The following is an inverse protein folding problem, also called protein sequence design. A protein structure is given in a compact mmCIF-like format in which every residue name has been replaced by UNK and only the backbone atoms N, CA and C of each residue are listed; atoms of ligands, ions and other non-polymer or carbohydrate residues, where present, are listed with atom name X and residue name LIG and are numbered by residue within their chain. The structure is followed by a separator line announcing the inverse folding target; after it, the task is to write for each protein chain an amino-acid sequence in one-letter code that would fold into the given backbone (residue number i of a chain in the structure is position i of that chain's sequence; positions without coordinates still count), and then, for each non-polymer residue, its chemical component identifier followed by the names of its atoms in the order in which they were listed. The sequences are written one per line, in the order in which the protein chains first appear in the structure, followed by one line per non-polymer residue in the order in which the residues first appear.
data_IF_910797338281
#
_entry.id   IF_910797338281
#
_cell.length_a   1.000
_cell.length_b   1.000
_cell.length_c   1.000
_cell.angle_alpha   90.00
_cell.angle_beta   90.00
_cell.angle_gamma   90.00
#
_symmetry.space_group_name_H-M   'P 1'
#
loop_
_entity.id
_entity.type
_entity.pdbx_description
1 polymer ?
#
# COMPACT_ATOMS: atom_id res chain seq x y z
N UNK A 1 9.48 15.90 11.55
CA UNK A 1 10.47 15.49 12.76
C UNK A 1 8.86 14.48 13.53
N UNK A 2 8.11 13.66 12.47
CA UNK A 2 6.96 12.97 13.50
C UNK A 2 7.78 12.13 14.67
N UNK A 3 7.75 12.36 15.84
CA UNK A 3 7.94 11.39 16.71
C UNK A 3 7.48 10.32 17.03
N UNK A 4 7.81 9.21 16.54
CA UNK A 4 7.07 7.76 16.97
C UNK A 4 6.92 8.10 18.34
N UNK A 5 5.58 8.07 18.77
CA UNK A 5 5.10 7.63 20.20
C UNK A 5 4.91 6.25 20.55
N UNK A 6 5.70 5.26 20.85
CA UNK A 6 4.85 3.95 21.09
C UNK A 6 3.71 3.96 21.09
N UNK A 7 2.69 3.67 20.18
CA UNK A 7 1.31 3.21 20.71
C UNK A 7 1.56 1.87 21.57
N UNK A 8 0.46 1.47 22.26
CA UNK A 8 0.16 -0.02 22.78
C UNK A 8 -0.79 -0.58 21.90
N UNK A 9 -0.23 -1.73 21.68
CA UNK A 9 -0.34 -2.51 20.67
C UNK A 9 -1.77 -3.07 20.13
N UNK A 10 -2.87 -2.95 21.64
CA UNK A 10 -4.23 -3.31 22.07
C UNK A 10 -5.56 -2.36 20.98
N UNK A 11 -4.98 -1.36 21.13
CA UNK A 11 -6.32 -0.13 21.18
C UNK A 11 -6.03 0.27 19.79
N UNK A 12 -5.36 0.10 18.65
CA UNK A 12 -4.52 0.98 17.36
C UNK A 12 -6.13 0.64 16.12
N UNK A 13 -6.84 1.31 16.14
CA UNK A 13 -7.45 1.62 14.70
C UNK A 13 -7.18 1.60 13.40
N UNK A 14 -7.23 1.27 12.62
CA UNK A 14 -6.67 1.56 10.84
C UNK A 14 -7.80 1.37 10.17
N UNK A 15 -7.70 3.33 9.84
CA UNK A 15 -9.03 3.60 8.59
C UNK A 15 -8.60 3.50 7.36
N UNK A 16 -9.09 3.32 6.35
CA UNK A 16 -8.57 3.41 4.96
C UNK A 16 -9.61 3.80 4.14
N UNK A 17 -9.12 5.16 3.68
CA UNK A 17 -9.49 6.01 2.63
C UNK A 17 -9.83 5.71 1.26
N UNK A 18 -10.56 5.45 0.49
CA UNK A 18 -10.74 5.16 -0.44
C UNK A 18 -11.80 6.10 -1.36
N UNK A 19 -11.69 6.18 -2.58
CA UNK A 19 -12.48 7.30 -3.54
C UNK A 19 -14.28 7.48 -2.95
N UNK A 20 -14.45 5.99 -2.82
CA UNK A 20 -15.92 5.62 -2.99
C UNK A 20 -16.56 4.67 -1.96
N UNK A 21 -15.49 4.46 -0.74
CA UNK A 21 -15.50 3.99 0.25
C UNK A 21 -14.57 4.38 1.71
N UNK A 22 -14.86 3.94 2.56
CA UNK A 22 -14.27 4.17 4.08
C UNK A 22 -14.07 2.65 4.54
N UNK A 23 -13.33 2.03 5.03
CA UNK A 23 -12.53 0.90 5.33
C UNK A 23 -12.10 1.06 6.99
N UNK A 24 -12.92 0.28 7.94
CA UNK A 24 -12.16 0.42 9.63
C UNK A 24 -11.74 -1.04 9.36
N UNK A 25 -10.80 -1.03 10.69
CA UNK A 25 -9.99 -2.49 11.08
C UNK A 25 -9.82 -2.20 12.28
N UNK A 26 -10.35 -2.84 13.48
CA UNK A 26 -9.73 -2.67 14.55
C UNK A 26 -9.43 -4.16 15.36
N UNK A 27 -8.37 -4.15 16.07
CA UNK A 27 -7.85 -5.66 17.00
C UNK A 27 -8.79 -5.50 17.75
N UNK A 28 -9.63 -4.64 18.62
CA UNK A 28 -10.24 -4.94 19.95
C UNK A 28 -11.26 -5.31 20.17
N UNK A 29 -11.61 -5.54 18.84
CA UNK A 29 -13.14 -6.65 18.59
C UNK A 29 -12.91 -7.56 17.53
N UNK A 30 -12.01 -8.91 17.78
CA UNK A 30 -11.91 -9.93 16.97
C UNK A 30 -11.65 -9.66 15.75
N UNK A 31 -10.94 -8.66 15.63
CA UNK A 31 -10.68 -8.10 13.84
C UNK A 31 -11.73 -7.94 12.92
N UNK A 32 -12.89 -7.17 13.37
CA UNK A 32 -14.20 -6.52 13.11
C UNK A 32 -13.60 -5.82 11.89
N UNK A 33 -14.12 -5.73 10.25
CA UNK A 33 -13.92 -5.18 9.37
C UNK A 33 -14.81 -4.73 8.99
N UNK A 34 -14.85 -3.17 8.80
CA UNK A 34 -16.58 -2.57 8.80
C UNK A 34 -16.08 -1.94 7.10
N UNK A 35 -16.77 -2.12 6.27
CA UNK A 35 -16.47 -1.11 5.13
C UNK A 35 -18.24 -0.21 4.88
N UNK A 36 -18.06 1.15 4.77
CA UNK A 36 -18.80 2.06 4.73
C UNK A 36 -18.33 2.68 3.14
N UNK A 37 -20.00 2.68 2.19
CA UNK A 37 -19.79 3.33 0.86
C UNK A 37 -20.21 5.16 1.13
N UNK A 38 -19.44 5.74 0.20
CA UNK A 38 -19.29 7.13 0.39
C UNK A 38 -19.59 7.41 -1.78
N UNK A 39 -20.26 8.86 -1.39
CA UNK A 39 -20.84 9.05 -2.68
C UNK A 39 -19.09 9.67 -3.33
N UNK A 40 -18.39 10.99 -2.74
CA UNK A 40 -17.36 11.20 -2.41
C UNK A 40 -16.49 11.67 -1.36
N UNK A 41 -15.78 12.49 -0.98
CA UNK A 41 -14.60 12.96 0.38
C UNK A 41 -15.99 13.86 0.88
N UNK A 42 -16.52 14.23 0.90
CA UNK A 42 -17.44 15.28 2.37
C UNK A 42 -17.99 14.37 2.79
N UNK A 43 -18.54 12.81 2.56
CA UNK A 43 -18.90 12.11 3.39
C UNK A 43 -18.58 11.81 4.86
N UNK A 44 -16.50 11.56 4.54
CA UNK A 44 -15.86 11.30 5.05
C UNK A 44 -15.88 10.98 7.16
N UNK A 45 -16.56 12.77 7.02
CA UNK A 45 -16.41 12.98 8.75
C UNK A 45 -18.06 12.02 8.70
N UNK A 46 -19.00 12.10 8.30
CA UNK A 46 -20.32 12.16 8.38
C UNK A 46 -20.07 10.06 9.07
N UNK A 47 -19.39 9.23 8.27
CA UNK A 47 -19.23 7.45 8.29
C UNK A 47 -18.50 7.59 8.88
N UNK A 48 -17.19 8.17 9.41
CA UNK A 48 -16.08 8.72 10.45
C UNK A 48 -16.67 8.36 11.92
N UNK A 49 -17.64 9.31 11.98
CA UNK A 49 -17.93 9.54 13.37
C UNK A 49 -19.33 8.56 13.71
N UNK A 50 -19.99 8.00 12.64
CA UNK A 50 -20.90 6.83 12.80
C UNK A 50 -20.04 5.88 13.46
N UNK A 51 -19.13 4.54 12.86
CA UNK A 51 -18.38 3.95 12.97
C UNK A 51 -17.74 3.89 14.18
N UNK A 52 -17.02 5.43 14.47
CA UNK A 52 -16.39 5.88 15.82
C UNK A 52 -17.18 5.70 16.95
N UNK A 53 -18.44 5.93 16.82
CA UNK A 53 -19.26 6.03 18.08
C UNK A 53 -19.96 4.73 18.30
N UNK A 54 -20.05 3.67 17.37
CA UNK A 54 -20.47 2.41 17.30
C UNK A 54 -19.16 1.97 18.23
N UNK A 55 -17.43 1.87 17.68
CA UNK A 55 -16.70 1.10 18.32
C UNK A 55 -16.33 2.26 19.88
N UNK A 56 -16.82 3.19 20.31
CA UNK A 56 -16.31 3.78 21.44
C UNK A 56 -15.32 4.42 21.54
N UNK A 57 -14.93 4.76 20.36
CA UNK A 57 -13.79 5.85 20.09
C UNK A 57 -13.23 6.99 20.75
N UNK A 58 -12.51 7.49 21.06
CA UNK A 58 -12.24 8.83 21.95
C UNK A 58 -11.05 9.52 21.67
N UNK A 59 -11.19 10.96 21.86
CA UNK A 59 -10.05 12.01 21.54
C UNK A 59 -8.91 11.36 21.68
N UNK A 60 -8.80 10.38 22.84
CA UNK A 60 -7.29 9.33 22.94
C UNK A 60 -6.65 8.34 22.21
N UNK A 61 -7.79 7.98 21.56
CA UNK A 61 -7.50 6.46 21.39
C UNK A 61 -7.24 6.76 19.90
N UNK A 62 -5.75 6.04 19.50
CA UNK A 62 -5.37 6.29 18.37
C UNK A 62 -5.60 5.71 16.98
N UNK A 63 -5.30 6.35 16.24
CA UNK A 63 -6.24 6.09 15.05
C UNK A 63 -5.00 6.28 13.63
N UNK A 64 -4.63 5.02 12.78
CA UNK A 64 -3.67 5.37 12.06
C UNK A 64 -4.60 5.24 10.17
N UNK A 65 -4.35 6.34 9.45
CA UNK A 65 -5.16 6.37 8.46
C UNK A 65 -4.48 6.18 7.38
N UNK A 66 -4.92 5.12 6.27
CA UNK A 66 -4.55 4.59 5.17
C UNK A 66 -5.06 5.16 3.65
N UNK A 67 -4.53 5.87 2.85
CA UNK A 67 -4.81 6.32 1.66
C UNK A 67 -4.81 5.28 0.87
N UNK A 68 -6.19 4.44 0.19
CA UNK A 68 -5.97 3.86 -0.45
C UNK A 68 -5.89 4.10 -2.42
N UNK A 69 -5.91 2.80 -3.21
CA UNK A 69 -5.33 3.66 -4.64
C UNK A 69 -6.65 4.41 -5.13
N UNK A 70 -6.23 5.14 -5.94
CA UNK A 70 -6.91 6.41 -6.39
C UNK A 70 -7.04 7.90 -5.46
N UNK A 71 -6.49 7.51 -4.17
CA UNK A 71 -6.21 8.88 -3.43
C UNK A 71 -5.04 9.58 -3.61
N UNK A 72 -4.17 8.86 -3.84
CA UNK A 72 -2.41 9.13 -3.79
C UNK A 72 -1.71 8.44 -5.20
N UNK A 73 -0.66 9.14 -5.39
CA UNK A 73 0.38 9.18 -6.69
C UNK A 73 1.68 8.88 -5.46
N UNK A 74 2.78 7.76 -6.04
CA UNK A 74 3.55 7.70 -5.76
C UNK A 74 4.94 7.62 -7.29
N UNK A 75 6.12 8.27 -6.81
CA UNK A 75 7.29 7.79 -8.03
C UNK A 75 8.30 8.03 -7.18
N UNK A 76 9.23 7.03 -7.69
CA UNK A 76 10.54 7.16 -7.13
C UNK A 76 11.10 7.75 -7.91
N UNK A 77 12.38 8.77 -7.27
CA UNK A 77 13.34 9.77 -7.61
C UNK A 77 14.62 9.75 -7.31
N UNK A 78 15.72 10.40 -7.77
CA UNK A 78 16.31 10.62 -7.05
C UNK A 78 16.58 11.66 -6.04
N UNK A 79 17.12 11.35 -4.39
CA UNK A 79 17.40 12.16 -3.65
C UNK A 79 17.70 13.60 -4.22
N UNK A 80 17.37 14.69 -3.53
CA UNK A 80 17.42 15.95 -3.72
C UNK A 80 18.79 15.86 -3.15
N UNK A 81 19.94 16.87 -3.77
CA UNK A 81 21.41 17.31 -2.63
C UNK A 81 20.72 18.79 -2.48
N UNK A 82 19.72 18.72 -1.10
CA UNK A 82 19.87 20.14 -0.14
C UNK A 82 19.86 19.41 0.94
N UNK A 83 19.95 20.88 1.93
CA UNK A 83 20.02 20.53 3.37
C UNK A 83 18.75 20.16 3.48
N UNK A 84 18.09 19.55 4.79
CA UNK A 84 16.83 19.34 5.03
C UNK A 84 15.75 19.83 5.36
N UNK A 85 15.96 21.20 5.82
CA UNK A 85 15.02 22.43 6.23
C UNK A 85 14.35 23.04 4.28
N UNK A 86 15.02 23.00 3.24
CA UNK A 86 15.03 22.69 2.40
C UNK A 86 14.33 21.38 1.02
N UNK A 87 14.40 20.51 1.86
CA UNK A 87 13.91 19.12 0.85
C UNK A 87 12.81 19.03 0.41
N UNK A 88 11.76 19.29 2.01
CA UNK A 88 10.59 19.37 1.26
C UNK A 88 9.77 19.95 -0.01
N UNK A 89 10.33 21.48 -0.30
CA UNK A 89 10.25 22.01 -1.27
C UNK A 89 11.30 21.98 -2.48
N UNK A 90 12.10 21.23 -2.65
CA UNK A 90 13.14 20.17 -3.33
C UNK A 90 12.37 19.22 -4.07
N UNK A 91 11.51 18.24 -3.45
CA UNK A 91 10.81 17.34 -3.58
C UNK A 91 9.81 17.76 -4.18
N UNK A 92 8.62 18.83 -3.69
CA UNK A 92 8.04 19.28 -4.41
C UNK A 92 7.88 19.46 -5.59
N UNK A 93 9.20 20.27 -5.90
CA UNK A 93 9.69 21.16 -7.27
C UNK A 93 9.93 19.99 -8.47
N UNK A 94 10.77 18.68 -7.33
CA UNK A 94 11.17 17.73 -8.14
C UNK A 94 9.88 16.81 -8.93
N UNK A 95 8.77 16.67 -8.11
CA UNK A 95 7.43 16.26 -9.11
C UNK A 95 6.67 17.16 -9.84
N UNK A 96 7.27 18.69 -9.94
CA UNK A 96 5.76 19.08 -10.53
C UNK A 96 5.47 18.65 -11.82
N UNK A 97 6.28 17.93 -12.61
CA UNK A 97 5.91 17.23 -13.91
C UNK A 97 5.13 16.29 -14.01
N UNK A 98 5.05 15.72 -12.67
CA UNK A 98 4.66 14.12 -12.72
C UNK A 98 2.79 14.43 -12.17
N UNK A 99 2.50 15.21 -11.03
CA UNK A 99 1.08 15.53 -11.26
C UNK A 99 0.15 16.27 -12.07
N UNK A 100 -0.75 15.72 -12.39
CA UNK A 100 -1.72 16.44 -13.28
C UNK A 100 -2.47 17.70 -12.36
N UNK A 101 -2.00 18.52 -11.89
CA UNK A 101 -2.54 20.34 -11.43
C UNK A 101 -1.13 20.57 -10.62
N UNK A 102 -1.55 22.15 -10.23
CA UNK A 102 -0.42 22.65 -9.57
C UNK A 102 -0.12 21.94 -8.59
N UNK A 103 1.26 21.73 -8.52
CA UNK A 103 1.79 21.11 -7.35
C UNK A 103 1.60 21.72 -5.99
N UNK A 104 1.09 23.09 -5.94
CA UNK A 104 0.83 23.44 -4.71
C UNK A 104 -0.74 23.13 -3.97
N UNK A 105 -1.26 22.73 -4.82
CA UNK A 105 -2.20 21.49 -4.33
C UNK A 105 -2.51 20.59 -3.85
N UNK A 106 -0.89 20.26 -3.74
CA UNK A 106 -1.06 18.60 -3.18
C UNK A 106 0.00 18.68 -1.89
N UNK A 107 0.02 17.76 -0.80
CA UNK A 107 0.27 17.39 0.45
C UNK A 107 1.61 16.31 -0.63
N UNK A 108 2.84 16.43 -0.36
CA UNK A 108 3.76 15.44 -0.84
C UNK A 108 4.59 15.50 0.35
N UNK A 109 4.80 14.10 0.69
CA UNK A 109 5.96 13.62 1.49
C UNK A 109 6.69 12.55 1.00
N UNK A 110 7.73 11.91 1.48
CA UNK A 110 8.47 10.71 0.85
C UNK A 110 9.23 9.93 2.28
N UNK A 111 9.66 8.99 1.65
CA UNK A 111 10.50 7.86 2.17
C UNK A 111 12.04 7.76 1.84
N UNK A 112 12.67 7.23 2.48
CA UNK A 112 13.51 7.07 1.84
C UNK A 112 14.24 5.32 1.39
N UNK A 113 14.44 5.22 0.28
CA UNK A 113 14.22 3.65 -0.65
C UNK A 113 15.64 3.10 0.33
N UNK A 114 15.65 1.64 -0.27
CA UNK A 114 16.81 1.71 0.52
C UNK A 114 18.00 1.81 -0.31
N UNK A 115 19.27 1.27 -0.41
CA UNK A 115 20.73 1.83 -1.21
C UNK A 115 20.73 0.33 -1.65
N UNK A 116 21.02 0.68 -2.65
CA UNK A 116 21.40 -0.64 -3.85
C UNK A 116 22.69 0.19 -4.43
N UNK A 117 23.41 -1.12 -4.28
CA UNK A 117 24.53 -0.69 -5.85
C UNK A 117 24.79 -0.20 -6.93
N UNK A 118 23.52 -0.30 -7.46
CA UNK A 118 23.29 0.10 -9.10
C UNK A 118 22.70 1.43 -9.28
N UNK A 119 22.35 2.26 -7.89
CA UNK A 119 22.11 3.28 -8.12
C UNK A 119 23.02 4.27 -7.82
N UNK A 120 23.39 5.08 -8.97
CA UNK A 120 24.71 6.43 -8.51
C UNK A 120 24.42 6.90 -7.33
N UNK A 121 22.74 7.66 -7.40
CA UNK A 121 22.59 8.50 -6.38
C UNK A 121 21.21 7.73 -5.05
N UNK A 122 21.30 7.87 -3.90
CA UNK A 122 20.38 7.41 -2.89
C UNK A 122 18.81 7.84 -3.56
N UNK A 123 18.30 7.32 -3.47
CA UNK A 123 16.54 7.16 -4.31
C UNK A 123 15.26 7.54 -3.12
N UNK A 124 14.60 8.32 -3.17
CA UNK A 124 13.72 8.48 -2.34
C UNK A 124 12.21 8.00 -3.15
N UNK A 125 11.21 7.24 -2.40
CA UNK A 125 9.74 6.89 -2.90
C UNK A 125 9.23 8.49 -2.26
N UNK A 126 8.67 9.20 -3.20
CA UNK A 126 7.87 10.95 -2.99
C UNK A 126 6.48 9.91 -3.20
N UNK A 127 5.43 10.62 -2.15
CA UNK A 127 4.09 10.56 -2.55
C UNK A 127 3.56 11.46 -1.90
N UNK A 128 2.66 11.54 -2.81
CA UNK A 128 1.67 12.80 -3.48
C UNK A 128 0.22 12.58 -3.64
N UNK A 129 -0.53 13.16 -2.85
CA UNK A 129 -2.09 13.25 -2.42
C UNK A 129 -2.62 15.27 -2.52
N UNK A 130 -4.07 15.21 -3.43
CA UNK A 130 -4.57 15.95 -3.43
C UNK A 130 -4.84 16.58 -1.54
N UNK A 131 -4.30 18.36 -1.57
CA UNK A 131 -4.63 18.67 0.24
C UNK A 131 -5.77 18.98 0.58
N UNK A 132 -7.26 18.84 -0.25
CA UNK A 132 -8.46 18.12 0.05
C UNK A 132 -8.63 16.87 0.34
N UNK A 133 -7.96 16.21 0.29
CA UNK A 133 -7.93 14.73 0.87
C UNK A 133 -7.54 14.58 1.84
N UNK A 134 -6.49 14.98 1.58
CA UNK A 134 -5.16 14.83 3.50
C UNK A 134 -5.98 15.77 3.96
N UNK A 135 -6.87 16.73 4.33
CA UNK A 135 -7.54 17.81 5.39
C UNK A 135 -8.83 17.23 5.51
N UNK A 136 -10.06 16.66 4.48
CA UNK A 136 -10.99 15.64 4.69
C UNK A 136 -10.48 14.68 5.39
N UNK A 137 -9.61 14.02 5.38
CA UNK A 137 -8.91 12.92 6.46
C UNK A 137 -8.52 13.27 7.62
N UNK A 138 -7.61 13.98 7.77
CA UNK A 138 -7.41 14.95 9.07
C UNK A 138 -8.60 15.30 9.65
N UNK A 139 -9.70 16.06 9.22
CA UNK A 139 -10.78 16.41 10.12
C UNK A 139 -11.65 15.82 10.89
N UNK A 140 -12.15 14.68 9.63
CA UNK A 140 -12.75 13.48 10.21
C UNK A 140 -12.38 12.58 10.91
N UNK A 141 -10.84 12.49 10.94
CA UNK A 141 -10.36 11.06 12.13
C UNK A 141 -10.22 12.34 13.53
N UNK A 142 -9.35 13.85 13.32
CA UNK A 142 -9.51 14.12 14.36
C UNK A 142 -10.68 14.96 15.32
N UNK A 143 -11.43 15.45 14.80
CA UNK A 143 -12.91 15.25 15.31
C UNK A 143 -12.92 14.07 16.74
N UNK A 144 -13.05 13.34 16.42
CA UNK A 144 -13.10 12.09 17.26
C UNK A 144 -11.77 10.88 18.00
N UNK A 145 -10.67 11.21 17.36
CA UNK A 145 -9.78 10.42 17.83
C UNK A 145 -8.52 11.23 17.78
N UNK A 146 -7.25 10.58 18.07
CA UNK A 146 -6.00 11.28 17.88
C UNK A 146 -4.97 10.23 16.71
N UNK A 147 -5.19 11.23 15.74
CA UNK A 147 -4.66 10.86 14.51
C UNK A 147 -3.43 10.43 14.47
N UNK A 148 -2.57 9.06 14.54
CA UNK A 148 -0.91 9.20 14.63
C UNK A 148 -0.58 9.25 13.68
N UNK A 149 -0.60 8.68 12.89
CA UNK A 149 -0.27 9.24 10.59
C UNK A 149 -0.93 9.34 9.72
N UNK A 150 -0.61 9.16 8.35
CA UNK A 150 -1.27 8.83 7.08
C UNK A 150 -0.08 7.87 6.05
N UNK A 151 -0.34 6.64 6.03
CA UNK A 151 0.39 6.11 5.27
C UNK A 151 -0.21 5.65 3.54
N UNK A 152 0.71 4.72 2.83
CA UNK A 152 -0.02 4.94 1.83
C UNK A 152 -0.08 2.73 1.84
N UNK A 153 -0.50 2.32 0.66
CA UNK A 153 -0.56 0.65 0.58
C UNK A 153 0.93 -0.07 0.42
N UNK A 154 1.84 0.88 -0.09
CA UNK A 154 2.64 -0.23 -0.76
C UNK A 154 4.06 0.04 0.22
N UNK A 155 3.92 1.09 1.42
CA UNK A 155 5.04 1.54 2.45
C UNK A 155 3.72 0.72 3.49
N UNK A 156 2.91 0.67 3.86
CA UNK A 156 2.10 -0.06 5.01
C UNK A 156 2.26 -1.57 4.93
N UNK A 157 2.54 -2.25 3.60
CA UNK A 157 2.45 -3.58 3.09
C UNK A 157 3.84 -4.13 3.86
N UNK A 158 5.08 -3.43 3.50
CA UNK A 158 6.20 -3.84 3.91
C UNK A 158 6.38 -4.21 5.46
N UNK A 159 5.50 -3.87 6.36
CA UNK A 159 5.10 -4.50 7.92
C UNK A 159 4.40 -5.37 8.06
N UNK A 160 3.95 -6.21 6.69
CA UNK A 160 4.01 -7.38 6.95
C UNK A 160 5.09 -8.37 7.13
N UNK A 161 6.54 -8.13 6.70
CA UNK A 161 7.66 -9.21 6.91
C UNK A 161 8.52 -8.47 8.46
N UNK A 162 8.91 -9.38 8.49
CA UNK A 162 10.30 -9.30 9.45
C UNK A 162 11.49 -8.63 9.21
N UNK A 163 12.06 -7.66 9.80
CA UNK A 163 13.16 -7.18 9.38
C UNK A 163 14.55 -8.03 9.27
N UNK A 164 14.42 -8.58 10.12
CA UNK A 164 15.85 -9.77 10.34
C UNK A 164 15.13 -11.00 9.55
N UNK A 165 14.52 -10.96 7.88
CA UNK A 165 14.09 -11.64 6.95
C UNK A 165 15.25 -11.79 5.65
N UNK A 166 15.51 -12.42 5.77
CA UNK A 166 17.41 -12.38 4.96
C UNK A 166 16.69 -12.49 3.42
N UNK A 167 15.10 -13.66 3.11
CA UNK A 167 14.54 -13.46 1.98
C UNK A 167 13.65 -12.02 1.58
N UNK A 168 14.12 -12.28 -0.15
CA UNK A 168 12.94 -11.14 -0.36
C UNK A 168 11.86 -11.54 -0.74
N UNK A 169 11.10 -10.67 -0.68
CA UNK A 169 9.29 -11.12 -0.84
C UNK A 169 8.76 -10.24 -1.92
N UNK A 170 7.86 -10.79 -2.88
CA UNK A 170 7.39 -10.15 -3.82
C UNK A 170 5.26 -10.32 -3.46
N UNK A 171 5.07 -9.41 -3.47
CA UNK A 171 3.51 -9.19 -3.79
C UNK A 171 3.07 -8.85 -5.29
N UNK A 172 2.20 -9.81 -5.72
CA UNK A 172 1.06 -9.49 -6.61
C UNK A 172 0.22 -8.45 -5.89
N UNK A 173 -0.64 -7.17 -6.11
CA UNK A 173 -1.33 -6.57 -5.35
C UNK A 173 -2.23 -6.25 -6.25
N UNK A 174 -3.27 -6.34 -6.64
CA UNK A 174 -4.62 -5.64 -7.05
C UNK A 174 -5.70 -5.25 -6.44
N UNK A 175 -6.29 -4.70 -5.90
CA UNK A 175 -7.60 -4.10 -5.60
C UNK A 175 -8.92 -4.07 -6.49
N UNK A 176 -9.65 -4.30 -6.35
CA UNK A 176 -10.56 -4.23 -8.08
C UNK A 176 -10.45 -3.01 -8.65
N UNK A 177 -10.53 -2.95 -10.34
CA UNK A 177 -10.32 -1.99 -10.94
C UNK A 177 -9.27 -0.95 -10.73
N UNK A 178 -8.19 -1.55 -10.11
CA UNK A 178 -7.26 -1.04 -10.44
C UNK A 178 -6.31 -1.83 -11.42
N UNK A 179 -5.37 -1.04 -11.24
CA UNK A 179 -3.49 -2.05 -12.25
C UNK A 179 -2.79 -2.21 -11.01
N UNK A 180 -2.74 -3.82 -11.68
CA UNK A 180 -1.86 -4.68 -11.36
C UNK A 180 -0.61 -4.47 -10.86
N UNK A 181 0.29 -4.50 -9.12
CA UNK A 181 1.25 -4.39 -9.21
C UNK A 181 2.31 -5.10 -8.87
N UNK A 182 3.28 -4.75 -9.31
CA UNK A 182 4.46 -5.61 -7.98
C UNK A 182 4.99 -4.84 -7.12
N UNK A 183 4.95 -5.34 -6.11
CA UNK A 183 5.93 -4.87 -4.56
C UNK A 183 6.83 -5.48 -4.76
N UNK A 184 7.91 -5.34 -4.27
CA UNK A 184 9.25 -6.16 -3.56
C UNK A 184 9.62 -5.43 -2.29
N UNK A 185 9.53 -6.30 -1.50
CA UNK A 185 10.10 -5.65 -0.21
C UNK A 185 10.95 -6.93 0.55
N UNK A 186 11.92 -6.26 1.19
CA UNK A 186 13.53 -6.97 1.90
C UNK A 186 13.67 -6.39 2.78
N UNK A 187 14.03 -6.88 4.12
CA UNK A 187 14.13 -6.19 5.36
C UNK A 187 13.11 -5.46 6.22
N UNK A 188 11.96 -5.95 5.66
CA UNK A 188 10.52 -4.95 6.21
C UNK A 188 10.62 -3.58 5.27
N UNK A 189 11.07 -3.33 4.25
CA UNK A 189 11.47 -2.07 3.36
C UNK A 189 11.21 -2.11 2.09
N UNK A 190 10.48 -1.37 1.33
CA UNK A 190 9.65 -1.15 0.35
C UNK A 190 11.47 -1.06 -0.75
N UNK A 191 11.85 -1.91 -1.38
CA UNK A 191 13.11 -2.15 -2.30
C UNK A 191 12.22 -1.35 -3.90
N UNK A 192 11.03 -1.84 -4.20
CA UNK A 192 10.44 -1.71 -5.92
C UNK A 192 9.16 -2.11 -5.54
N UNK A 193 8.46 -1.02 -6.74
CA UNK A 193 6.89 -1.17 -6.84
C UNK A 193 7.07 -0.72 -8.45
N UNK A 194 6.16 -2.01 -9.08
CA UNK A 194 5.86 -1.60 -10.21
C UNK A 194 4.44 -1.57 -10.62
N UNK A 195 3.86 -0.88 -11.70
CA UNK A 195 2.63 -1.28 -12.20
C UNK A 195 2.68 -1.75 -13.34
N UNK A 196 1.75 -3.17 -13.52
CA UNK A 196 1.99 -4.04 -15.01
C UNK A 196 1.18 -3.62 -15.44
N UNK A 197 1.19 -2.96 -16.89
CA UNK A 197 -0.09 -2.86 -17.72
C UNK A 197 -0.53 -3.98 -18.10
N UNK A 198 -1.86 -3.47 -18.27
CA UNK A 198 -2.93 -5.02 -19.44
C UNK A 198 -3.85 -5.81 -18.45
N UNK A 199 -3.62 -5.53 -16.87
CA UNK A 199 -4.16 -6.68 -15.84
C UNK A 199 -5.40 -6.01 -14.96
N UNK A 200 -5.76 -4.48 -15.70
CA UNK A 200 -6.28 -4.24 -15.28
C UNK A 200 -7.90 -5.03 -14.65
N UNK A 201 -8.51 -5.72 -15.75
CA UNK A 201 -9.54 -6.20 -15.53
C UNK A 201 -9.32 -8.01 -15.09
N UNK A 202 -8.92 -8.22 -14.45
CA UNK A 202 -7.89 -9.51 -13.57
C UNK A 202 -9.78 -9.73 -12.81
N UNK A 203 -10.37 -9.01 -12.51
CA UNK A 203 -11.49 -9.01 -11.49
C UNK A 203 -12.92 -9.45 -12.59
N UNK A 204 -12.88 -9.68 -13.44
CA UNK A 204 -13.79 -9.55 -14.36
C UNK A 204 -13.78 -11.70 -14.71
N UNK A 205 -12.45 -12.12 -14.67
CA UNK A 205 -12.08 -13.53 -15.45
C UNK A 205 -12.99 -13.95 -13.64
N UNK A 206 -13.80 -15.35 -14.53
CA UNK A 206 -14.26 -16.68 -13.98
C UNK A 206 -13.50 -17.52 -13.49
N UNK A 207 -13.70 -18.52 -12.41
CA UNK A 207 -12.57 -19.72 -11.85
C UNK A 207 -12.42 -20.11 -13.30
N UNK A 208 -10.97 -20.09 -13.63
CA UNK A 208 -10.91 -21.18 -15.06
C UNK A 208 -11.10 -20.96 -16.09
N UNK A 209 -10.97 -19.52 -16.11
CA UNK A 209 -11.70 -18.79 -17.66
C UNK A 209 -10.40 -17.58 -18.34
N UNK A 210 -9.36 -17.65 -17.14
CA UNK A 210 -8.06 -17.18 -17.58
C UNK A 210 -7.46 -17.59 -18.83
N UNK A 211 -6.80 -17.23 -20.03
CA UNK A 211 -6.03 -17.74 -20.80
C UNK A 211 -4.74 -17.69 -21.16
N UNK A 212 -4.07 -18.63 -21.83
CA UNK A 212 -2.83 -18.70 -21.79
C UNK A 212 -2.07 -17.41 -21.95
N UNK A 213 -2.98 -16.50 -23.10
CA UNK A 213 -2.07 -15.40 -23.50
C UNK A 213 -1.90 -14.32 -22.46
N UNK A 214 -3.01 -14.83 -21.94
CA UNK A 214 -2.72 -13.82 -20.22
C UNK A 214 -1.25 -14.40 -19.46
N UNK A 215 -1.79 -15.84 -19.11
CA UNK A 215 -0.52 -16.02 -18.19
C UNK A 215 0.82 -15.77 -18.84
N UNK A 216 0.94 -15.99 -19.83
CA UNK A 216 2.67 -15.72 -20.51
C UNK A 216 2.48 -14.67 -20.60
N UNK A 217 2.21 -13.00 -20.77
CA UNK A 217 2.17 -12.02 -20.37
C UNK A 217 2.08 -11.46 -19.06
N UNK A 218 1.45 -12.20 -18.29
CA UNK A 218 1.96 -12.11 -16.68
C UNK A 218 3.59 -12.72 -16.66
N UNK A 219 3.90 -13.78 -17.05
CA UNK A 219 4.90 -14.37 -16.67
C UNK A 219 6.24 -13.79 -17.23
N UNK A 220 5.93 -13.11 -18.60
CA UNK A 220 7.10 -12.13 -19.05
C UNK A 220 7.42 -11.15 -18.41
N UNK A 221 5.95 -9.61 -17.43
CA UNK A 221 6.10 -8.93 -16.79
C UNK A 221 7.27 -9.39 -15.82
N UNK A 222 7.13 -10.66 -15.03
CA UNK A 222 6.84 -10.98 -14.13
C UNK A 222 8.53 -11.35 -14.21
N UNK A 223 8.88 -11.86 -15.07
CA UNK A 223 10.66 -12.66 -15.41
C UNK A 223 11.27 -11.21 -15.70
N UNK A 224 10.91 -10.03 -16.32
CA UNK A 224 11.77 -8.78 -16.21
C UNK A 224 11.21 -7.73 -14.77
N UNK A 225 10.88 -8.45 -14.06
CA UNK A 225 11.12 -7.57 -12.76
C UNK A 225 11.81 -8.39 -12.17
N UNK A 226 12.16 -10.08 -11.99
CA UNK A 226 12.98 -10.60 -11.42
C UNK A 226 14.28 -10.30 -11.76
N UNK A 227 14.52 -10.16 -13.33
CA UNK A 227 15.49 -9.96 -13.79
C UNK A 227 16.32 -8.28 -13.36
N UNK A 228 15.45 -7.83 -13.18
CA UNK A 228 15.53 -5.99 -12.69
C UNK A 228 15.96 -6.17 -11.60
N UNK A 229 15.01 -7.04 -10.28
CA UNK A 229 15.89 -7.38 -8.97
C UNK A 229 17.16 -8.15 -8.88
N UNK A 230 17.37 -9.07 -9.35
CA UNK A 230 18.34 -9.11 -9.15
C UNK A 230 19.73 -9.10 -9.83
N UNK A 231 19.75 -8.96 -11.14
CA UNK A 231 20.74 -8.34 -12.15
C UNK A 231 20.86 -7.03 -11.43
N UNK A 232 19.70 -6.15 -11.58
CA UNK A 232 19.95 -4.37 -10.84
C UNK A 232 20.33 -4.25 -9.64
N UNK A 233 18.79 -4.13 -8.76
CA UNK A 233 19.13 -4.23 -7.41
C UNK A 233 19.82 -5.13 -6.69
N UNK A 234 20.52 -6.17 -6.95
CA UNK A 234 21.58 -7.03 -6.30
C UNK A 234 20.51 -7.63 -4.98
N UNK A 235 19.44 -8.01 -5.31
CA UNK A 235 18.43 -8.17 -4.17
C UNK A 235 18.90 -10.36 -3.87
N UNK A 236 18.39 -10.63 -2.94
CA UNK A 236 18.46 -12.36 -3.17
C UNK A 236 17.23 -12.75 -4.08
N UNK A 237 17.08 -13.63 -4.51
CA UNK A 237 16.12 -14.27 -5.37
C UNK A 237 14.80 -14.28 -4.53
N UNK A 238 13.58 -14.13 -5.17
CA UNK A 238 12.20 -14.30 -4.02
C UNK A 238 12.53 -15.59 -4.33
N UNK A 239 11.55 -15.94 -2.77
CA UNK A 239 11.44 -17.75 -2.93
C UNK A 239 9.78 -17.81 -2.35
N UNK A 240 8.93 -16.50 -1.91
CA UNK A 240 7.85 -16.31 -2.13
C UNK A 240 7.52 -15.05 -2.42
N UNK A 241 6.24 -15.56 -3.72
CA UNK A 241 5.28 -14.62 -4.08
C UNK A 241 3.74 -14.90 -3.46
N UNK A 242 3.66 -13.07 -2.98
CA UNK A 242 2.28 -13.45 -2.11
C UNK A 242 1.44 -12.97 -3.30
N UNK A 243 -0.41 -13.96 -3.64
CA UNK A 243 -1.33 -13.33 -4.49
C UNK A 243 -2.65 -12.46 -3.67
N UNK A 244 -2.24 -11.42 -3.98
CA UNK A 244 -3.59 -10.54 -2.86
C UNK A 244 -4.11 -9.73 -4.29
N UNK A 245 -5.02 -10.27 -5.21
CA UNK A 245 -5.94 -10.18 -5.92
C UNK A 245 -7.50 -10.24 -5.76
N UNK A 246 -7.76 -9.17 -5.80
CA UNK A 246 -9.37 -9.55 -6.25
C UNK A 246 -9.92 -9.99 -7.08
N UNK A 247 -9.12 -11.18 -7.76
CA UNK A 247 -10.00 -11.76 -9.00
C UNK A 247 -10.54 -13.57 -8.70
N UNK A 248 -11.71 -13.24 -9.13
CA UNK A 248 -12.03 -15.23 -8.65
C UNK A 248 -11.12 -16.59 -9.20
N UNK A 249 -10.24 -15.89 -10.10
CA UNK A 249 -9.28 -16.80 -10.87
C UNK A 249 -7.90 -16.90 -10.16
N UNK A 250 -7.81 -16.15 -9.18
CA UNK A 250 -6.68 -15.71 -8.63
C UNK A 250 -5.57 -17.60 -7.81
N UNK A 251 -6.41 -18.16 -7.80
CA UNK A 251 -5.75 -19.43 -7.66
C UNK A 251 -5.11 -20.34 -8.81
N UNK A 252 -5.93 -19.93 -10.09
CA UNK A 252 -5.09 -20.09 -11.41
C UNK A 252 -4.00 -19.42 -11.57
N UNK A 253 -4.10 -18.50 -11.46
CA UNK A 253 -2.59 -17.69 -11.31
C UNK A 253 -1.74 -18.07 -10.69
N UNK A 254 -1.93 -18.14 -9.24
CA UNK A 254 -0.99 -19.08 -8.72
C UNK A 254 -0.12 -20.33 -8.81
N UNK A 255 -1.13 -20.82 -9.21
CA UNK A 255 -0.61 -22.61 -10.08
C UNK A 255 -0.05 -22.54 -10.84
N UNK A 256 -0.23 -21.17 -11.65
CA UNK A 256 0.55 -21.19 -12.90
C UNK A 256 1.84 -20.58 -12.75
N UNK A 257 1.93 -19.65 -12.02
CA UNK A 257 3.14 -18.90 -11.46
C UNK A 257 3.65 -20.29 -10.66
N UNK A 258 3.18 -20.82 -10.14
CA UNK A 258 4.20 -21.94 -8.72
C UNK A 258 4.99 -23.24 -9.77
N UNK A 259 4.18 -23.15 -11.18
CA UNK A 259 4.10 -24.38 -11.67
C UNK A 259 5.83 -23.71 -12.62
N UNK A 260 5.89 -22.64 -12.87
CA UNK A 260 6.86 -21.92 -13.92
C UNK A 260 7.64 -20.98 -13.37
N UNK A 261 7.98 -21.47 -11.87
CA UNK A 261 9.14 -20.52 -11.46
C UNK A 261 9.21 -21.14 -9.66
N UNK A 262 10.40 -21.28 -9.68
CA UNK A 262 10.54 -22.08 -7.84
C UNK A 262 10.65 -21.49 -7.04
N UNK A 263 9.47 -20.20 -6.97
CA UNK A 263 9.11 -19.95 -5.73
C UNK A 263 7.66 -20.68 -5.04
N UNK A 264 7.39 -20.35 -4.28
CA UNK A 264 6.02 -20.42 -3.36
C UNK A 264 5.39 -19.39 -3.51
N UNK A 265 3.78 -19.95 -4.01
CA UNK A 265 3.02 -18.78 -3.93
C UNK A 265 2.22 -19.03 -2.26
N UNK A 266 1.87 -17.81 -1.91
CA UNK A 266 0.88 -17.87 -0.83
C UNK A 266 -0.57 -16.86 -1.40
N UNK A 267 -1.65 -17.39 -1.31
CA UNK A 267 -2.56 -17.31 -2.13
C UNK A 267 -3.79 -16.52 -1.05
N UNK A 268 -3.43 -14.98 -0.85
CA UNK A 268 -4.75 -14.32 0.02
C UNK A 268 -6.38 -14.50 -0.18
N UNK A 269 -6.82 -15.74 0.77
CA UNK A 269 -7.94 -16.53 1.14
C UNK A 269 -9.39 -15.56 1.30
N UNK A 270 -10.53 -15.81 0.58
CA UNK A 270 -11.43 -14.93 0.76
C UNK A 270 -12.23 -15.23 2.15
N UNK A 271 -11.66 -15.67 2.69
CA UNK A 271 -12.08 -15.82 4.66
C UNK A 271 -12.53 -14.29 5.03
N UNK A 272 -11.94 -13.45 4.57
CA UNK A 272 -12.26 -11.67 5.09
C UNK A 272 -13.84 -11.12 3.97
N UNK A 273 -13.49 -11.91 3.31
CA UNK A 273 -14.72 -11.34 2.31
C UNK A 273 -14.50 -10.41 0.68
N UNK A 274 -14.80 -9.85 0.26
CA UNK A 274 -15.00 -9.22 -1.00
C UNK A 274 -13.56 -8.55 -0.98
N UNK A 275 -13.22 -7.55 0.22
CA UNK A 275 -12.21 -6.73 0.04
C UNK A 275 -11.02 -6.89 1.36
N UNK A 276 -10.58 -8.81 0.72
CA UNK A 276 -9.15 -9.33 0.76
C UNK A 276 -8.04 -8.44 0.82
N UNK A 277 -7.90 -7.61 -0.35
CA UNK A 277 -6.72 -7.18 -0.87
C UNK A 277 -6.59 -6.10 0.12
N UNK A 278 -7.94 -5.43 0.57
CA UNK A 278 -7.71 -4.30 1.22
C UNK A 278 -7.36 -4.20 2.57
N UNK A 279 -8.51 -5.30 2.97
CA UNK A 279 -8.06 -5.93 4.28
C UNK A 279 -6.58 -6.18 4.84
N UNK A 280 -5.79 -6.42 4.36
CA UNK A 280 -4.33 -6.77 4.04
C UNK A 280 -3.73 -5.53 4.07
N UNK A 281 -3.82 -4.59 3.32
CA UNK A 281 -3.42 -3.38 3.72
C UNK A 281 -3.19 -2.89 5.01
N UNK A 282 -4.65 -2.59 5.32
CA UNK A 282 -5.18 -2.19 6.61
C UNK A 282 -4.52 -3.34 8.27
N UNK A 283 -4.15 -4.55 7.85
CA UNK A 283 -3.54 -5.31 8.61
C UNK A 283 -2.14 -4.92 8.60
N UNK A 284 -1.71 -4.52 7.81
CA UNK A 284 -0.05 -4.49 7.66
C UNK A 284 0.24 -2.99 8.52
N UNK A 285 -0.53 -1.83 8.12
CA UNK A 285 -0.67 -0.61 8.86
C UNK A 285 -0.83 -1.19 10.35
N UNK A 286 -1.69 -1.72 11.13
CA UNK A 286 -1.82 -2.16 12.33
C UNK A 286 -1.00 -2.93 12.94
N UNK A 287 0.13 -3.66 12.51
CA UNK A 287 0.65 -4.21 12.62
C UNK A 287 2.34 -3.66 12.75
N UNK A 288 2.56 -1.83 12.22
CA UNK A 288 3.17 -1.49 11.76
C UNK A 288 4.14 -0.63 13.21
N UNK A 289 2.77 -1.07 14.39
CA UNK A 289 3.23 0.06 15.35
C UNK A 289 4.25 -0.92 16.27
N UNK A 290 3.89 -2.17 15.89
CA UNK A 290 5.17 -3.36 16.70
C UNK A 290 6.87 -2.58 16.80
N UNK A 291 6.68 -2.10 15.79
CA UNK A 291 8.36 -2.59 15.01
C UNK A 291 9.32 -0.69 15.65
N UNK A 292 8.75 -0.50 16.61
CA UNK A 292 9.47 0.89 17.59
C UNK A 292 10.40 0.57 18.62
#
# INVERSE_FOLDING_TARGET
MFGKKKVKDSDCIVVGFAPTAVYFYSKQKDHEFTVKQVSDISEYAKVVSEVFTELHVTKKTPVRALLLRGQYSNIQIDKPKTPEEEMAGAVQWAIKDYVQDTVTNFAVDYVDMPKSPSYPNDKILVVSAQKRIVKAIIDAVTEHAALSDISVEEISLADLFDENDEQAHMILFQPEGYDLNLITIWHSRLFFTRSLRGFKDLYKYQKGSIDNDLFDNLSLELQRSLDYMVAQLKLPAPKLLTIALDCPDRESIADYLTNTYSFQTNVISEEVGKNSVIYLSLVALAKAGKKA
#
